data_IF_496345008442
#
_entry.id   IF_496345008442
#
_cell.length_a   1.000
_cell.length_b   1.000
_cell.length_c   1.000
_cell.angle_alpha   90.00
_cell.angle_beta   90.00
_cell.angle_gamma   90.00
#
_symmetry.space_group_name_H-M   'P 1'
#
loop_
_entity.id
_entity.type
_entity.pdbx_description
1 polymer ?
#
# COMPACT_ATOMS: atom_id res chain seq x y z
N UNK A 1 -50.75 34.49 -5.66
CA UNK A 1 -49.94 34.17 -5.19
C UNK A 1 -49.25 33.39 -4.74
N UNK A 2 -47.29 33.21 -5.02
CA UNK A 2 -46.50 32.69 -5.32
C UNK A 2 -45.93 32.13 -4.20
N UNK A 3 -45.69 30.79 -4.33
CA UNK A 3 -44.60 30.01 -2.31
C UNK A 3 -43.64 29.77 -3.58
N UNK A 4 -42.50 30.44 -2.96
CA UNK A 4 -41.11 30.06 -2.66
C UNK A 4 -40.74 29.09 -1.68
N UNK A 5 -40.77 28.26 -2.40
CA UNK A 5 -39.74 26.64 -1.65
C UNK A 5 -38.20 27.02 -1.74
N UNK A 6 -37.72 27.55 -0.74
CA UNK A 6 -36.21 27.68 -0.06
C UNK A 6 -35.66 25.85 -0.27
N UNK A 7 -34.83 25.79 -1.12
CA UNK A 7 -34.17 24.41 -0.59
C UNK A 7 -33.38 24.30 0.51
N UNK A 8 -33.71 23.48 1.17
CA UNK A 8 -33.42 22.73 2.19
C UNK A 8 -31.85 22.60 1.89
N UNK A 9 -30.55 23.01 2.29
CA UNK A 9 -29.13 22.70 2.17
C UNK A 9 -29.21 21.18 3.05
N UNK A 10 -28.89 20.40 2.79
CA UNK A 10 -28.07 19.50 3.53
C UNK A 10 -26.73 19.26 3.64
N UNK A 11 -26.54 19.70 4.90
CA UNK A 11 -25.29 20.05 5.45
C UNK A 11 -24.82 18.86 5.86
N UNK A 12 -24.12 17.77 5.02
CA UNK A 12 -23.59 16.42 4.86
C UNK A 12 -22.38 17.00 6.43
N UNK A 13 -22.77 16.52 7.64
CA UNK A 13 -21.70 16.71 8.53
C UNK A 13 -20.49 15.32 8.40
N UNK A 14 -19.24 16.08 8.06
CA UNK A 14 -18.17 15.64 7.89
C UNK A 14 -18.19 14.83 8.86
N UNK A 15 -18.24 12.95 8.97
CA UNK A 15 -18.16 12.07 9.99
C UNK A 15 -16.23 12.54 10.06
N UNK A 16 -15.43 12.77 11.33
CA UNK A 16 -14.32 13.11 11.81
C UNK A 16 -13.71 11.50 11.44
N UNK A 17 -12.62 11.47 10.39
CA UNK A 17 -12.02 10.37 10.32
C UNK A 17 -11.20 9.87 11.39
N UNK A 18 -10.92 8.92 11.20
CA UNK A 18 -9.88 7.89 12.59
C UNK A 18 -8.73 8.77 12.55
N UNK A 19 -8.25 9.26 14.16
CA UNK A 19 -7.02 9.96 14.03
C UNK A 19 -5.68 8.52 14.55
N UNK A 20 -5.09 8.56 13.19
CA UNK A 20 -3.77 7.75 13.26
C UNK A 20 -2.44 7.69 13.62
N UNK A 21 -1.80 6.92 13.59
CA UNK A 21 -0.25 7.36 14.47
C UNK A 21 0.37 7.36 13.49
N UNK A 22 1.59 8.07 13.70
CA UNK A 22 2.43 8.94 12.79
C UNK A 22 2.41 10.49 12.14
N UNK A 23 3.28 10.85 11.94
CA UNK A 23 3.38 12.10 10.48
C UNK A 23 2.48 12.22 9.86
N UNK A 24 1.82 13.13 9.68
CA UNK A 24 0.83 13.41 8.65
C UNK A 24 1.77 13.58 7.38
N UNK A 25 0.92 13.27 6.21
CA UNK A 25 1.85 13.82 4.72
C UNK A 25 0.72 14.29 4.02
N UNK A 26 0.43 14.81 3.69
CA UNK A 26 -0.90 15.82 2.34
C UNK A 26 -0.38 14.60 1.42
N UNK A 27 -1.62 13.90 0.60
CA UNK A 27 -0.84 14.29 -0.81
C UNK A 27 -2.42 14.28 -1.89
N UNK A 28 -2.29 14.53 -3.37
CA UNK A 28 -3.40 14.84 -3.95
C UNK A 28 -4.52 14.26 -3.74
N UNK A 29 -4.70 13.01 -3.37
CA UNK A 29 -5.70 12.33 -2.98
C UNK A 29 -5.93 11.99 -1.44
N UNK A 30 -5.42 12.83 -0.92
CA UNK A 30 -5.82 12.24 1.10
C UNK A 30 -4.53 12.26 1.29
N UNK A 31 -4.65 12.38 3.24
CA UNK A 31 -3.80 12.02 3.71
C UNK A 31 -3.19 10.82 4.01
N UNK A 32 -1.98 10.39 4.64
CA UNK A 32 -1.40 9.41 4.89
C UNK A 32 -0.40 9.63 5.97
N UNK A 33 -0.82 8.90 6.94
CA UNK A 33 0.45 9.27 8.04
C UNK A 33 0.93 8.25 8.32
N UNK A 34 2.75 8.53 8.52
CA UNK A 34 3.60 7.96 8.19
C UNK A 34 4.54 7.49 9.72
N UNK A 35 5.03 6.18 10.02
CA UNK A 35 5.76 5.89 11.07
C UNK A 35 6.66 5.18 10.69
N UNK A 36 8.28 4.96 11.65
CA UNK A 36 9.16 3.95 11.45
C UNK A 36 8.80 3.21 12.20
N UNK A 37 8.30 1.84 12.29
CA UNK A 37 8.83 1.09 13.65
C UNK A 37 9.90 -0.15 13.44
N UNK A 38 9.92 -0.93 14.88
CA UNK A 38 11.19 -1.72 14.99
C UNK A 38 10.48 -3.21 14.96
N UNK A 39 9.94 -4.12 13.90
CA UNK A 39 9.58 -5.27 13.93
C UNK A 39 10.11 -6.24 15.23
N UNK A 40 11.32 -5.81 15.80
CA UNK A 40 11.71 -6.50 16.67
C UNK A 40 13.41 -6.06 16.70
N UNK A 41 13.84 -6.55 17.70
CA UNK A 41 15.36 -6.81 18.47
C UNK A 41 16.12 -7.37 17.31
N UNK A 42 16.75 -5.96 16.62
CA UNK A 42 17.79 -6.39 16.08
C UNK A 42 17.56 -6.54 14.20
N UNK A 43 16.22 -6.26 14.01
CA UNK A 43 15.73 -6.26 12.80
C UNK A 43 15.57 -4.73 12.05
N UNK A 44 15.78 -4.55 10.80
CA UNK A 44 15.88 -2.89 10.50
C UNK A 44 14.41 -2.52 10.52
N UNK A 45 14.39 -0.92 11.04
CA UNK A 45 13.06 -0.08 11.29
C UNK A 45 12.04 -0.64 9.97
N UNK A 46 11.23 -0.85 10.32
CA UNK A 46 10.16 -0.59 8.71
C UNK A 46 9.28 0.33 8.58
N UNK A 47 8.78 1.23 7.23
CA UNK A 47 8.44 2.03 7.09
C UNK A 47 6.51 1.70 7.61
N UNK A 48 6.15 2.20 8.19
CA UNK A 48 4.68 1.91 8.30
C UNK A 48 3.56 3.46 7.97
N UNK A 49 2.39 2.87 7.10
CA UNK A 49 2.03 4.33 6.25
C UNK A 49 0.00 3.40 6.75
N UNK A 50 -0.72 4.56 7.40
CA UNK A 50 -2.01 4.23 7.08
C UNK A 50 -2.89 5.53 6.78
N UNK A 51 -3.46 5.33 5.75
CA UNK A 51 -4.75 6.18 5.16
C UNK A 51 -5.98 5.56 4.78
N UNK A 52 -6.75 6.28 4.85
CA UNK A 52 -8.00 5.46 4.24
C UNK A 52 -8.17 5.93 2.77
N UNK A 53 -8.44 5.04 2.18
CA UNK A 53 -9.33 4.51 0.52
C UNK A 53 -10.52 4.43 0.91
N UNK A 54 -11.04 5.82 -0.32
CA UNK A 54 -12.89 6.19 -0.51
C UNK A 54 -12.87 4.53 -1.62
N UNK A 55 -13.15 3.45 -1.20
CA UNK A 55 -13.50 2.15 -1.43
C UNK A 55 -13.81 0.81 -0.49
N UNK A 56 -14.71 0.01 -1.14
CA UNK A 56 -15.30 -1.30 -0.24
C UNK A 56 -13.56 -1.82 -0.26
N UNK A 57 -13.20 -2.58 0.71
CA UNK A 57 -12.24 -3.56 1.18
C UNK A 57 -11.97 -4.31 0.19
N UNK A 58 -12.91 -5.24 -0.42
CA UNK A 58 -12.97 -5.92 -1.68
C UNK A 58 -11.99 -5.56 -3.13
N UNK A 59 -12.41 -3.93 -3.22
CA UNK A 59 -12.21 -3.76 -4.56
C UNK A 59 -10.90 -3.28 -4.25
N UNK A 60 -10.29 -2.72 -3.26
CA UNK A 60 -9.01 -2.60 -2.66
C UNK A 60 -8.08 -3.81 -2.87
N UNK A 61 -8.92 -4.72 -2.02
CA UNK A 61 -8.10 -5.75 -2.15
C UNK A 61 -7.56 -6.59 -3.57
N UNK A 62 -8.48 -6.56 -4.67
CA UNK A 62 -8.44 -6.70 -5.86
C UNK A 62 -7.48 -6.09 -6.96
N UNK A 63 -7.36 -4.57 -6.31
CA UNK A 63 -6.23 -3.69 -6.66
C UNK A 63 -5.28 -4.23 -6.80
N UNK A 64 -4.59 -4.98 -4.70
CA UNK A 64 -3.55 -4.84 -4.56
C UNK A 64 -3.34 -6.27 -4.81
N UNK A 65 -3.82 -7.11 -5.19
CA UNK A 65 -3.79 -9.03 -5.27
C UNK A 65 -3.82 -8.77 -7.24
N UNK A 66 -3.76 -8.05 -7.83
CA UNK A 66 -3.50 -7.38 -9.06
C UNK A 66 -1.63 -7.21 -9.12
N UNK A 67 -1.28 -8.14 -9.08
CA UNK A 67 0.72 -7.73 -8.67
C UNK A 67 0.87 -7.70 -9.80
N UNK A 68 0.72 -7.98 -11.22
CA UNK A 68 1.18 -7.69 -12.18
C UNK A 68 0.54 -6.36 -12.65
N UNK A 69 0.18 -5.79 -11.80
CA UNK A 69 -0.69 -3.68 -12.36
C UNK A 69 0.48 -3.17 -11.38
N UNK A 70 1.16 -3.85 -10.52
CA UNK A 70 1.89 -3.07 -9.14
C UNK A 70 2.91 -1.79 -9.71
N UNK A 71 3.69 -1.80 -11.25
CA UNK A 71 3.99 -1.23 -11.96
C UNK A 71 3.38 0.77 -12.30
N UNK A 72 1.96 0.19 -12.07
CA UNK A 72 1.14 1.08 -12.41
C UNK A 72 1.19 2.23 -11.28
N UNK A 73 1.14 2.23 -10.39
CA UNK A 73 0.86 2.88 -9.29
C UNK A 73 1.93 3.28 -8.16
N UNK A 74 2.95 1.60 -7.82
CA UNK A 74 3.76 1.74 -7.07
C UNK A 74 5.23 2.84 -7.51
N UNK A 75 5.59 3.55 -6.86
CA UNK A 75 6.66 4.27 -6.96
C UNK A 75 7.88 3.81 -7.41
N UNK A 76 8.67 4.00 -8.20
CA UNK A 76 10.16 3.72 -8.90
C UNK A 76 10.18 2.02 -9.31
N UNK A 77 8.93 1.72 -9.11
CA UNK A 77 8.60 -0.24 -10.27
C UNK A 77 7.98 0.18 -11.08
N UNK A 78 9.36 -0.12 -12.28
CA UNK A 78 8.89 -0.29 -13.62
C UNK A 78 8.64 -1.00 -14.12
N UNK A 79 8.39 -2.57 -13.32
CA UNK A 79 8.31 -3.48 -14.26
C UNK A 79 7.28 -4.42 -12.99
N UNK A 80 6.59 -5.10 -12.96
CA UNK A 80 5.95 -6.16 -12.49
C UNK A 80 5.39 -7.37 -13.14
N UNK A 81 5.64 -8.17 -12.95
CA UNK A 81 4.84 -9.46 -13.85
C UNK A 81 4.92 -10.59 -12.68
N UNK A 82 3.83 -10.80 -12.55
CA UNK A 82 2.66 -12.20 -11.67
C UNK A 82 3.49 -12.78 -12.43
N UNK A 83 3.75 -14.29 -11.34
CA UNK A 83 4.01 -15.77 -12.11
C UNK A 83 2.63 -16.59 -12.23
N UNK A 84 2.48 -17.13 -12.69
CA UNK A 84 1.03 -18.07 -12.03
C UNK A 84 1.48 -18.74 -10.83
N UNK A 85 0.64 -18.43 -10.25
CA UNK A 85 0.32 -18.54 -8.61
C UNK A 85 0.20 -20.41 -8.04
N UNK A 86 1.71 -21.05 -7.53
CA UNK A 86 1.46 -22.32 -7.14
C UNK A 86 2.05 -22.43 -5.15
N UNK A 87 0.80 -23.46 -4.65
CA UNK A 87 1.32 -23.71 -3.20
C UNK A 87 0.45 -22.47 -2.84
N UNK A 88 -0.45 -22.01 -3.61
CA UNK A 88 -1.31 -20.79 -2.14
C UNK A 88 -0.50 -19.41 -2.41
N UNK A 89 0.86 -19.53 -3.19
CA UNK A 89 1.59 -18.32 -3.48
C UNK A 89 1.76 -17.36 -4.68
N UNK A 90 2.41 -16.42 -4.88
CA UNK A 90 2.79 -16.06 -6.18
C UNK A 90 4.20 -15.63 -6.23
N UNK A 91 4.32 -15.82 -7.46
CA UNK A 91 5.98 -15.14 -7.65
C UNK A 91 5.54 -14.01 -8.29
N UNK A 92 6.29 -12.73 -8.54
CA UNK A 92 6.36 -11.78 -8.49
C UNK A 92 7.64 -11.47 -8.98
N UNK A 93 8.47 -11.09 -10.32
CA UNK A 93 9.52 -10.59 -10.54
C UNK A 93 9.29 -8.79 -11.04
N UNK A 94 10.43 -7.94 -10.49
CA UNK A 94 10.10 -6.48 -10.04
C UNK A 94 11.63 -6.10 -11.18
N UNK A 95 11.68 -5.02 -11.30
CA UNK A 95 11.76 -4.31 -12.10
C UNK A 95 12.06 -3.15 -11.11
N UNK A 96 13.05 -2.35 -10.62
CA UNK A 96 12.98 -1.10 -9.72
C UNK A 96 13.84 -0.19 -10.37
N UNK A 97 13.70 1.16 -10.49
CA UNK A 97 14.80 1.97 -10.88
C UNK A 97 14.84 2.92 -10.07
N UNK A 98 15.72 2.70 -9.36
CA UNK A 98 15.84 3.96 -8.01
C UNK A 98 16.70 5.14 -8.94
N UNK A 99 16.86 6.24 -7.31
CA UNK A 99 17.67 7.65 -8.16
C UNK A 99 19.11 7.03 -7.85
N UNK A 100 20.19 7.42 -8.21
CA UNK A 100 21.54 7.58 -8.44
C UNK A 100 21.81 7.90 -6.83
N UNK A 101 22.64 7.00 -6.38
CA UNK A 101 23.74 5.90 -7.09
C UNK A 101 23.14 4.28 -7.16
N UNK A 102 21.56 4.14 -6.33
CA UNK A 102 21.06 3.18 -6.44
C UNK A 102 20.88 2.48 -7.54
N UNK A 103 20.52 2.69 -8.85
CA UNK A 103 20.23 2.82 -10.18
C UNK A 103 18.90 1.35 -9.78
N UNK A 104 19.26 0.75 -11.20
CA UNK A 104 18.05 -0.43 -11.42
C UNK A 104 18.39 -1.53 -10.29
N UNK A 105 17.26 -2.31 -9.72
CA UNK A 105 17.19 -3.41 -9.27
C UNK A 105 16.11 -4.18 -9.76
N UNK A 106 16.58 -5.49 -10.42
CA UNK A 106 16.02 -6.58 -10.34
C UNK A 106 15.72 -7.64 -9.26
N UNK A 107 14.66 -8.57 -8.79
CA UNK A 107 14.44 -9.31 -7.62
C UNK A 107 13.06 -10.03 -8.10
N UNK A 108 13.01 -11.04 -7.30
CA UNK A 108 11.56 -11.85 -7.16
C UNK A 108 10.54 -11.43 -5.69
N UNK A 109 9.70 -11.49 -5.37
CA UNK A 109 9.11 -11.49 -4.12
C UNK A 109 7.80 -12.64 -4.27
N UNK A 110 7.90 -13.53 -3.12
CA UNK A 110 7.07 -14.09 -2.94
C UNK A 110 5.34 -13.68 -2.33
N UNK A 111 4.58 -13.89 -2.80
CA UNK A 111 3.27 -12.90 -2.08
C UNK A 111 2.63 -14.35 -1.80
N UNK A 112 1.44 -13.78 -0.58
CA UNK A 112 0.64 -14.06 -0.28
C UNK A 112 -0.69 -13.17 0.05
N UNK A 113 -1.67 -13.56 -0.67
CA UNK A 113 -2.96 -12.89 -0.02
C UNK A 113 -4.01 -14.08 0.50
N UNK A 114 -4.39 -13.12 2.02
CA UNK A 114 -5.87 -14.06 2.73
C UNK A 114 -7.12 -12.74 2.77
N UNK A 115 -8.20 -13.28 3.06
CA UNK A 115 -9.38 -12.67 3.60
C UNK A 115 -9.79 -13.43 4.73
N UNK A 116 -9.70 -13.06 6.10
CA UNK A 116 -9.87 -14.03 6.86
C UNK A 116 -10.74 -13.13 7.69
N UNK A 117 -12.02 -13.86 8.57
CA UNK A 117 -13.01 -13.21 9.87
C UNK A 117 -12.05 -13.50 10.88
N UNK A 118 -12.33 -12.15 11.63
CA UNK A 118 -11.95 -12.25 13.13
C UNK A 118 -12.85 -11.28 14.02
N UNK A 119 -12.90 -11.49 15.29
CA UNK A 119 -13.76 -10.79 16.41
C UNK A 119 -13.74 -9.26 15.80
N UNK A 120 -13.27 -9.11 15.36
CA UNK A 120 -13.30 -7.48 14.64
C UNK A 120 -13.75 -6.82 13.42
N UNK A 121 -14.60 -8.19 12.94
CA UNK A 121 -14.99 -8.27 11.22
C UNK A 121 -13.69 -8.73 10.39
N UNK A 122 -13.93 -8.81 9.20
CA UNK A 122 -12.86 -9.42 8.27
C UNK A 122 -12.23 -8.58 8.05
N UNK A 123 -10.82 -8.96 7.68
CA UNK A 123 -9.39 -8.38 7.73
C UNK A 123 -8.83 -9.19 6.26
N UNK A 124 -8.56 -8.36 5.34
CA UNK A 124 -7.91 -8.60 4.14
C UNK A 124 -6.10 -8.47 4.47
N UNK A 125 -5.53 -9.30 4.08
CA UNK A 125 -3.89 -9.08 4.47
C UNK A 125 -3.10 -9.79 2.77
N UNK A 126 -2.64 -9.05 2.69
CA UNK A 126 -1.53 -9.17 1.21
C UNK A 126 -0.01 -8.84 2.29
N UNK A 127 0.78 -10.08 2.20
CA UNK A 127 2.36 -10.21 2.48
C UNK A 127 3.33 -10.37 1.54
N UNK A 128 4.41 -9.89 1.76
CA UNK A 128 5.47 -10.04 0.89
C UNK A 128 6.61 -10.53 1.22
N UNK A 129 7.50 -10.75 1.09
CA UNK A 129 9.05 -11.41 0.96
C UNK A 129 10.10 -11.70 -0.05
N UNK A 130 10.93 -11.16 -0.02
CA UNK A 130 12.03 -11.32 -0.95
C UNK A 130 12.96 -12.66 -1.10
N UNK A 131 12.69 -13.26 -2.58
CA UNK A 131 13.19 -14.75 -2.89
C UNK A 131 14.47 -14.15 -2.26
N UNK A 132 15.56 -15.29 -2.13
CA UNK A 132 16.89 -14.72 -1.62
C UNK A 132 17.46 -15.33 -2.90
N UNK A 133 18.56 -14.59 -3.62
CA UNK A 133 19.26 -14.87 -4.31
C UNK A 133 18.81 -14.53 -5.65
N UNK A 134 17.87 -13.81 -5.56
CA UNK A 134 16.90 -13.97 -7.10
C UNK A 134 17.57 -12.31 -7.47
N UNK A 135 17.95 -11.78 -7.46
CA UNK A 135 18.38 -10.79 -7.87
C UNK A 135 19.40 -9.63 -6.51
N UNK A 136 19.21 -8.49 -7.47
CA UNK A 136 20.80 -7.16 -6.75
C UNK A 136 19.67 -6.50 -5.49
N UNK A 137 18.90 -7.23 -4.94
CA UNK A 137 18.73 -6.67 -3.36
C UNK A 137 19.16 -7.09 -2.46
N UNK A 138 19.18 -6.37 -1.15
CA UNK A 138 19.66 -6.99 -0.22
C UNK A 138 18.39 -7.38 0.64
N UNK A 139 17.17 -7.13 0.84
CA UNK A 139 16.36 -7.42 1.08
C UNK A 139 14.76 -6.15 0.69
N UNK A 140 14.05 -6.93 0.80
CA UNK A 140 12.66 -6.71 0.32
C UNK A 140 11.56 -7.09 0.85
N UNK A 141 10.56 -6.92 1.67
CA UNK A 141 9.47 -7.45 2.19
C UNK A 141 8.52 -6.20 2.90
N UNK A 142 7.39 -6.60 2.90
CA UNK A 142 6.12 -5.78 3.40
C UNK A 142 4.92 -6.17 3.79
N UNK A 143 3.73 -5.83 4.07
CA UNK A 143 2.50 -6.29 3.91
C UNK A 143 1.89 -5.26 3.96
N UNK A 144 0.40 -5.29 3.21
CA UNK A 144 -0.73 -4.74 3.46
C UNK A 144 -1.90 -5.40 4.01
N UNK A 145 -2.84 -5.04 5.60
CA UNK A 145 -3.71 -5.00 6.09
C UNK A 145 -5.12 -3.68 5.86
N UNK A 146 -5.92 -4.58 5.22
CA UNK A 146 -7.23 -3.67 4.90
C UNK A 146 -8.17 -4.12 5.79
N UNK A 147 -9.10 -2.98 6.76
CA UNK A 147 -9.79 -3.07 7.13
C UNK A 147 -11.11 -2.00 7.09
N UNK A 148 -12.21 -2.70 6.88
CA UNK A 148 -13.69 -1.70 6.71
C UNK A 148 -13.71 -1.02 8.04
N UNK A 149 -14.21 0.69 7.02
CA UNK A 149 -14.62 1.53 8.39
C UNK A 149 -15.68 2.23 7.66
N UNK A 150 -16.44 1.03 6.96
CA UNK A 150 -18.10 1.22 6.37
C UNK A 150 -17.88 0.53 4.97
N UNK A 151 -19.30 0.52 4.23
CA UNK A 151 -19.37 -0.18 3.06
C UNK A 151 -18.53 0.50 1.85
N UNK A 152 -17.72 1.99 1.76
CA UNK A 152 -17.00 2.12 0.72
C UNK A 152 -16.09 2.90 1.37
N UNK A 153 -15.73 2.22 2.58
CA UNK A 153 -14.62 3.24 3.06
C UNK A 153 -13.22 1.71 3.39
N UNK A 154 -12.24 1.90 3.59
CA UNK A 154 -11.20 0.82 4.25
C UNK A 154 -10.45 1.88 4.74
N UNK A 155 -10.11 1.12 5.72
CA UNK A 155 -8.55 1.46 6.49
C UNK A 155 -7.69 0.52 5.92
N UNK A 156 -6.25 1.08 5.30
CA UNK A 156 -5.23 0.40 4.72
C UNK A 156 -3.95 1.04 5.52
N UNK A 157 -3.26 0.07 6.50
CA UNK A 157 -2.13 0.21 6.57
C UNK A 157 -1.11 -0.77 5.52
N UNK A 158 0.10 -0.42 5.45
CA UNK A 158 0.95 -0.36 4.63
C UNK A 158 2.10 -0.74 6.23
N UNK A 159 3.11 -1.55 5.24
CA UNK A 159 4.22 -2.22 6.18
C UNK A 159 5.30 -2.55 5.06
N UNK A 160 6.43 -1.45 5.13
CA UNK A 160 7.61 -1.81 4.23
C UNK A 160 8.88 -1.35 4.78
N UNK A 161 9.64 -2.67 4.37
CA UNK A 161 10.91 -2.34 3.96
C UNK A 161 11.43 -2.76 2.83
N UNK A 162 12.94 -1.94 2.20
CA UNK A 162 13.58 -2.30 1.07
C UNK A 162 15.11 -1.57 1.46
N UNK A 163 15.61 -2.53 1.61
CA UNK A 163 17.15 -2.54 1.59
C UNK A 163 17.68 -3.00 -0.04
N UNK A 164 18.21 -1.42 -0.93
CA UNK A 164 18.53 -1.67 -2.33
C UNK A 164 20.04 -2.74 -2.24
N UNK A 165 20.29 -2.67 -1.24
CA UNK A 165 21.80 -3.16 -1.36
C UNK A 165 22.48 -2.13 -1.33
N UNK A 166 24.16 -2.38 -1.47
CA UNK A 166 25.20 -1.36 -1.83
C UNK A 166 26.01 -0.99 -1.05
N UNK A 167 26.54 0.33 -0.76
CA UNK A 167 26.81 1.41 -0.12
C UNK A 167 25.86 2.23 0.70
N UNK A 168 24.30 1.70 0.23
CA UNK A 168 23.25 2.95 0.91
C UNK A 168 23.61 2.66 2.79
N UNK A 169 23.37 3.61 3.07
CA UNK A 169 23.43 3.92 4.76
C UNK A 169 22.15 3.03 4.98
N UNK A 170 22.02 2.89 6.41
CA UNK A 170 20.85 2.38 7.12
C UNK A 170 19.54 3.41 7.12
N UNK A 171 20.30 4.58 7.56
CA UNK A 171 19.19 5.67 7.65
C UNK A 171 18.73 5.99 6.48
N UNK A 172 19.52 5.99 5.00
CA UNK A 172 18.79 6.95 4.03
C UNK A 172 17.85 5.44 3.32
N UNK A 173 18.54 4.20 3.97
CA UNK A 173 17.18 3.33 3.74
C UNK A 173 15.63 3.74 3.98
N UNK A 174 15.68 3.70 5.59
CA UNK A 174 14.90 4.07 6.47
C UNK A 174 14.00 5.09 6.04
N UNK A 175 14.18 6.21 5.56
CA UNK A 175 14.32 8.09 5.05
C UNK A 175 13.21 7.70 3.44
N UNK A 176 14.12 7.32 3.18
CA UNK A 176 13.50 6.84 1.63
C UNK A 176 12.11 5.87 1.44
N UNK A 177 12.67 5.20 2.42
CA UNK A 177 11.23 3.92 2.56
C UNK A 177 10.05 4.77 2.82
N UNK A 178 10.20 5.74 4.16
CA UNK A 178 8.88 6.68 4.56
C UNK A 178 8.72 7.36 3.68
N UNK A 179 9.65 8.73 2.81
CA UNK A 179 9.30 9.14 2.12
C UNK A 179 8.25 8.53 0.66
N UNK A 180 8.41 7.32 0.31
CA UNK A 180 7.75 7.16 -0.72
C UNK A 180 6.28 6.66 -0.11
N UNK A 181 6.00 6.05 0.73
CA UNK A 181 5.12 5.22 1.32
C UNK A 181 3.90 6.51 1.04
N UNK A 182 3.53 8.00 1.22
CA UNK A 182 2.97 8.88 0.58
C UNK A 182 2.19 8.78 -0.77
N UNK A 183 3.46 8.34 -2.01
CA UNK A 183 3.07 7.94 -3.02
C UNK A 183 2.13 6.75 -3.64
N UNK A 184 2.67 5.79 -2.49
CA UNK A 184 2.07 4.29 -2.92
C UNK A 184 0.61 4.32 -2.67
N UNK A 185 0.46 5.18 -1.64
CA UNK A 185 -1.00 5.49 -1.25
C UNK A 185 -2.03 5.87 -2.23
N UNK A 186 -0.93 7.63 -2.79
CA UNK A 186 -1.86 7.99 -3.41
C UNK A 186 -1.64 7.42 -5.28
N UNK A 187 -1.35 6.65 -5.35
CA UNK A 187 -0.95 5.64 -6.85
C UNK A 187 -2.01 4.47 -6.03
N UNK A 188 -2.53 4.15 -5.07
CA UNK A 188 -3.32 3.06 -5.11
C UNK A 188 -4.89 3.49 -4.88
N UNK A 189 -4.93 4.61 -4.64
CA UNK A 189 -6.30 5.49 -4.64
C UNK A 189 -6.51 5.98 -5.87
N UNK A 190 -5.60 6.17 -6.89
CA UNK A 190 -6.17 6.42 -8.42
C UNK A 190 -6.45 4.89 -9.20
N UNK A 191 -5.45 3.80 -8.92
CA UNK A 191 -5.71 2.56 -9.31
C UNK A 191 -7.36 1.96 -9.02
N UNK A 192 -7.65 2.08 -7.29
CA UNK A 192 -9.15 1.64 -7.30
C UNK A 192 -9.79 1.84 -7.41
N UNK A 193 -9.88 3.09 -8.64
CA UNK A 193 -10.79 3.98 -9.17
C UNK A 193 -11.32 3.38 -10.75
N UNK A 194 -10.48 2.40 -11.55
CA UNK A 194 -10.07 1.81 -12.22
C UNK A 194 -11.25 0.81 -12.59
N UNK A 195 -12.25 0.80 -13.96
CA UNK A 195 -13.33 0.33 -13.76
C UNK A 195 -12.88 -1.73 -13.66
N UNK A 196 -11.73 -1.85 -14.45
CA UNK A 196 -11.59 -3.33 -13.98
C UNK A 196 -11.16 -3.64 -12.38
N UNK A 197 -11.44 -3.26 -11.63
CA UNK A 197 -11.82 -3.28 -10.21
C UNK A 197 -13.41 -3.50 -10.06
N UNK A 198 -14.60 -3.00 -10.39
CA UNK A 198 -15.57 -2.67 -10.43
C UNK A 198 -16.25 -4.31 -10.36
N UNK A 199 -16.97 -4.55 -9.39
CA UNK A 199 -17.92 -5.90 -9.87
C UNK A 199 -17.55 -6.80 -8.59
N UNK A 200 -17.94 -7.89 -7.98
CA UNK A 200 -18.07 -8.78 -6.81
C UNK A 200 -16.56 -9.27 -7.14
#
# INVERSE_FOLDING_TARGET
MFRFAAPLLAFALAVPGPTLPGVKFPTPTGDVWVETASPGAGKPREGVGRGVIEAPPERVFRALADYGHWSEFMPFLAKSVALPPAEGTTLAEHVMKLPAPSGERRYRVRLRSKAENGPAGKTWTIDWTYVAGSGNVKDHHGSWTLTALGPARTLAVLRLYTDPGGFTPQWAVERGTAETIPWIFHGLRQQVRRSRYDGP
#
